data_IF_232253394232
#
_entry.id   IF_232253394232
#
_cell.length_a   1.000
_cell.length_b   1.000
_cell.length_c   1.000
_cell.angle_alpha   90.00
_cell.angle_beta   90.00
_cell.angle_gamma   90.00
#
_symmetry.space_group_name_H-M   'P 1'
#
loop_
_entity.id
_entity.type
_entity.pdbx_description
1 polymer ?
#
# COMPACT_ATOMS: atom_id res chain seq x y z
N UNK A 1 -33.96 -35.43 67.21
CA UNK A 1 -32.80 -33.90 66.17
C UNK A 1 -32.34 -34.43 65.24
N UNK A 2 -33.42 -33.44 64.37
CA UNK A 2 -32.82 -33.80 62.77
C UNK A 2 -31.96 -32.50 62.37
N UNK A 3 -30.74 -32.96 61.72
CA UNK A 3 -30.24 -32.01 60.68
C UNK A 3 -30.81 -32.07 59.71
N UNK A 4 -31.14 -30.47 59.89
CA UNK A 4 -31.05 -29.82 58.27
C UNK A 4 -29.74 -29.04 57.67
N UNK A 5 -29.49 -30.05 56.59
CA UNK A 5 -28.29 -29.20 56.04
C UNK A 5 -28.52 -28.12 54.69
N UNK A 6 -28.31 -26.80 54.69
CA UNK A 6 -28.64 -25.78 53.83
C UNK A 6 -27.92 -25.95 52.58
N UNK A 7 -28.05 -26.43 51.48
CA UNK A 7 -27.15 -26.31 50.56
C UNK A 7 -27.42 -25.01 49.86
N UNK A 8 -26.57 -24.21 50.12
CA UNK A 8 -26.63 -22.63 49.52
C UNK A 8 -26.35 -23.12 47.75
N UNK A 9 -26.99 -22.97 47.19
CA UNK A 9 -26.22 -22.71 45.18
C UNK A 9 -26.07 -21.57 44.96
N UNK A 10 -24.93 -21.16 45.15
CA UNK A 10 -24.23 -20.06 44.23
C UNK A 10 -24.65 -20.00 42.66
N UNK A 11 -25.56 -19.71 41.48
CA UNK A 11 -25.60 -19.15 40.40
C UNK A 11 -24.69 -18.44 40.21
N UNK A 12 -23.49 -18.72 39.52
CA UNK A 12 -22.13 -17.95 38.85
C UNK A 12 -22.87 -17.18 37.68
N UNK A 13 -23.37 -15.66 37.77
CA UNK A 13 -23.83 -15.40 36.74
C UNK A 13 -22.79 -14.88 35.56
N UNK A 14 -22.22 -15.46 34.95
CA UNK A 14 -20.93 -15.06 34.19
C UNK A 14 -21.42 -13.99 33.25
N UNK A 15 -21.66 -12.90 33.11
CA UNK A 15 -22.02 -11.99 32.60
C UNK A 15 -20.88 -12.26 31.10
N UNK A 16 -21.08 -12.45 30.07
CA UNK A 16 -20.10 -12.57 28.79
C UNK A 16 -20.60 -10.87 28.47
N UNK A 17 -19.69 -10.38 28.89
CA UNK A 17 -19.50 -8.79 27.70
C UNK A 17 -19.11 -9.26 26.71
N UNK A 18 -19.88 -9.81 25.74
CA UNK A 18 -19.24 -10.20 24.48
C UNK A 18 -18.62 -8.54 23.96
N UNK A 19 -17.00 -8.30 23.79
CA UNK A 19 -16.61 -7.39 23.19
C UNK A 19 -17.32 -7.40 21.49
N UNK A 20 -17.59 -6.40 21.53
CA UNK A 20 -18.55 -6.01 20.40
C UNK A 20 -17.16 -5.91 19.06
N UNK A 21 -17.17 -6.40 17.98
CA UNK A 21 -16.14 -6.63 17.42
C UNK A 21 -15.75 -5.22 16.99
N UNK A 22 -14.98 -4.93 16.75
CA UNK A 22 -14.41 -3.24 16.57
C UNK A 22 -14.44 -3.23 14.94
N UNK A 23 -15.56 -2.11 14.33
CA UNK A 23 -16.17 -2.10 12.91
C UNK A 23 -14.71 -2.17 11.95
N UNK A 24 -14.76 -2.47 10.96
CA UNK A 24 -14.09 -2.88 9.69
C UNK A 24 -14.18 -1.22 9.06
N UNK A 25 -12.89 -1.15 8.39
CA UNK A 25 -13.11 0.59 7.44
C UNK A 25 -13.80 0.06 6.33
N UNK A 26 -13.53 -0.95 5.87
CA UNK A 26 -14.42 -1.25 5.27
C UNK A 26 -14.57 -3.23 4.76
N UNK A 27 -15.41 -3.73 4.29
CA UNK A 27 -16.08 -5.12 3.61
C UNK A 27 -14.18 -5.37 2.94
N UNK A 28 -13.31 -6.24 3.51
CA UNK A 28 -11.70 -6.86 3.04
C UNK A 28 -11.02 -5.55 3.15
N UNK A 29 -11.12 -4.97 4.53
CA UNK A 29 -9.76 -4.33 5.00
C UNK A 29 -9.24 -5.56 5.61
N UNK A 30 -8.04 -5.54 5.74
CA UNK A 30 -7.31 -6.17 6.68
C UNK A 30 -6.28 -5.83 6.95
N UNK A 31 -5.56 -6.48 7.89
CA UNK A 31 -3.73 -6.07 8.52
C UNK A 31 -4.14 -5.13 9.66
N UNK A 32 -2.99 -4.38 10.20
CA UNK A 32 -3.04 -3.31 11.33
C UNK A 32 -4.23 -2.26 10.96
N UNK A 33 -4.26 -2.00 9.74
CA UNK A 33 -5.04 -0.66 9.60
C UNK A 33 -6.64 -0.93 8.95
N UNK A 34 -6.73 -1.92 9.37
CA UNK A 34 -8.18 -2.43 9.23
C UNK A 34 -9.27 -1.79 10.38
N UNK A 35 -9.09 -1.03 10.84
CA UNK A 35 -10.29 -0.30 11.96
C UNK A 35 -10.04 1.01 11.83
N UNK A 36 -9.20 1.76 11.23
CA UNK A 36 -9.06 2.61 10.43
C UNK A 36 -10.63 3.53 10.34
N UNK A 37 -11.39 4.53 10.76
CA UNK A 37 -12.49 5.25 11.10
C UNK A 37 -12.72 5.87 9.40
N UNK A 38 -11.77 5.96 8.85
CA UNK A 38 -11.43 7.75 7.99
C UNK A 38 -12.53 8.64 9.02
N UNK A 39 -13.79 8.60 7.29
CA UNK A 39 -14.28 9.91 7.64
C UNK A 39 -15.68 9.96 8.01
N UNK A 40 -15.90 8.22 8.48
CA UNK A 40 -17.27 7.84 8.83
C UNK A 40 -18.26 8.98 9.52
N UNK A 41 -19.42 9.27 9.26
CA UNK A 41 -20.56 10.21 9.88
C UNK A 41 -19.83 11.61 9.50
N UNK A 42 -18.84 11.61 9.00
CA UNK A 42 -18.43 13.13 8.60
C UNK A 42 -19.39 13.59 7.43
N UNK A 43 -18.76 14.95 6.93
CA UNK A 43 -19.94 15.95 6.06
C UNK A 43 -18.89 14.92 3.96
N UNK A 44 -20.21 14.75 3.87
CA UNK A 44 -19.86 14.31 2.10
C UNK A 44 -19.06 15.36 1.24
N UNK A 45 -18.44 15.45 0.89
CA UNK A 45 -17.30 16.72 -0.34
C UNK A 45 -17.73 15.44 -1.75
N UNK A 46 -18.43 16.47 -2.68
CA UNK A 46 -18.60 15.93 -4.31
C UNK A 46 -17.42 16.76 -4.98
N UNK A 47 -16.16 15.77 -6.00
CA UNK A 47 -15.33 16.44 -6.59
C UNK A 47 -16.07 16.42 -7.75
N UNK A 48 -16.33 17.88 -8.05
CA UNK A 48 -17.25 18.12 -9.42
C UNK A 48 -16.49 18.57 -10.62
N UNK A 49 -15.17 19.12 -10.43
CA UNK A 49 -14.46 19.60 -11.49
C UNK A 49 -12.77 18.86 -11.56
N UNK A 50 -12.07 19.04 -12.41
CA UNK A 50 -10.73 18.74 -12.22
C UNK A 50 -9.38 19.50 -12.09
N UNK A 51 -10.47 20.92 -11.50
CA UNK A 51 -9.07 22.12 -11.62
C UNK A 51 -8.15 21.71 -10.41
N UNK A 52 -6.82 22.54 -9.86
CA UNK A 52 -6.33 21.80 -8.95
C UNK A 52 -7.00 22.24 -7.70
N UNK A 53 -7.12 23.51 -7.81
CA UNK A 53 -8.30 24.16 -6.73
C UNK A 53 -8.87 25.26 -7.15
N UNK A 54 -9.67 26.00 -6.06
CA UNK A 54 -10.97 26.56 -5.74
C UNK A 54 -12.44 25.03 -5.14
N UNK A 55 -13.89 26.05 -5.90
CA UNK A 55 -14.91 25.45 -5.11
C UNK A 55 -15.03 24.50 -5.88
N UNK A 56 -15.29 22.99 -6.00
CA UNK A 56 -15.84 21.75 -6.21
C UNK A 56 -14.57 20.86 -6.53
N UNK A 57 -13.26 21.03 -6.13
CA UNK A 57 -12.15 20.79 -6.89
C UNK A 57 -11.98 20.04 -5.15
N UNK A 58 -11.01 18.52 -6.36
CA UNK A 58 -10.59 17.52 -5.03
C UNK A 58 -9.67 18.52 -4.01
N UNK A 59 -8.93 19.24 -4.06
CA UNK A 59 -7.56 20.15 -3.18
C UNK A 59 -8.65 20.86 -2.07
N UNK A 60 -9.92 21.28 -2.62
CA UNK A 60 -10.93 21.54 -1.51
C UNK A 60 -11.36 20.92 -0.73
N UNK A 61 -11.93 19.60 -0.98
CA UNK A 61 -12.15 18.66 -0.06
C UNK A 61 -11.32 18.03 0.56
N UNK A 62 -10.31 17.46 0.27
CA UNK A 62 -8.70 17.22 1.08
C UNK A 62 -8.47 18.06 2.47
N UNK A 63 -7.94 19.56 1.80
CA UNK A 63 -7.83 20.58 2.92
C UNK A 63 -8.95 20.79 3.60
N UNK A 64 -10.01 20.68 3.83
CA UNK A 64 -11.07 20.80 4.72
C UNK A 64 -10.78 20.54 5.76
N UNK A 65 -11.25 21.01 7.36
CA UNK A 65 -11.37 20.10 8.72
C UNK A 65 -12.53 19.17 9.18
N UNK A 66 -12.23 18.63 9.56
CA UNK A 66 -13.14 17.57 10.62
C UNK A 66 -13.61 16.28 9.83
N UNK A 67 -14.28 15.29 10.26
CA UNK A 67 -14.78 14.32 9.63
C UNK A 67 -15.66 14.27 8.18
N UNK A 68 -14.72 13.70 6.98
CA UNK A 68 -15.13 13.87 5.77
C UNK A 68 -14.89 12.86 4.94
N UNK A 69 -16.30 12.40 3.90
CA UNK A 69 -15.79 11.22 2.95
C UNK A 69 -15.65 12.05 1.69
N UNK A 70 -15.02 11.47 0.64
CA UNK A 70 -14.92 12.39 -0.27
C UNK A 70 -15.05 11.48 -1.54
N UNK A 71 -16.20 12.09 -2.28
CA UNK A 71 -16.36 11.47 -3.58
C UNK A 71 -16.60 12.32 -5.10
N UNK A 72 -16.35 11.52 -6.09
CA UNK A 72 -15.82 12.30 -7.65
C UNK A 72 -17.20 12.10 -8.63
N UNK A 73 -17.97 13.08 -8.88
CA UNK A 73 -18.65 13.11 -9.65
C UNK A 73 -17.96 13.65 -11.52
N UNK A 74 -16.99 13.35 -11.25
CA UNK A 74 -15.71 13.61 -12.66
C UNK A 74 -15.20 12.40 -12.40
N UNK A 75 -14.36 12.14 -13.69
CA UNK A 75 -13.64 11.61 -14.35
C UNK A 75 -12.53 12.13 -14.94
N UNK A 76 -11.32 11.62 -14.83
CA UNK A 76 -9.95 12.75 -15.75
C UNK A 76 -8.64 12.54 -15.08
N UNK A 77 -7.43 13.35 -15.21
CA UNK A 77 -6.65 13.49 -14.75
C UNK A 77 -6.49 15.16 -14.18
N UNK A 78 -6.38 15.35 -12.68
CA UNK A 78 -5.88 16.23 -12.10
C UNK A 78 -4.36 16.78 -12.43
N UNK A 79 -4.16 17.75 -12.96
CA UNK A 79 -2.87 18.49 -13.10
C UNK A 79 -2.86 19.67 -11.99
N UNK A 80 -2.03 18.74 -10.52
CA UNK A 80 -2.04 19.60 -9.89
C UNK A 80 -0.68 20.94 -10.05
N UNK A 81 -0.65 21.67 -9.77
CA UNK A 81 0.21 22.62 -9.26
C UNK A 81 1.03 22.56 -8.05
N UNK A 82 0.93 22.23 -6.73
CA UNK A 82 1.59 21.82 -5.98
C UNK A 82 1.31 20.72 -5.00
N UNK A 83 1.98 20.23 -4.26
CA UNK A 83 1.77 18.54 -3.48
C UNK A 83 0.42 18.64 -3.20
N UNK A 84 -0.56 17.84 -3.57
CA UNK A 84 -1.76 17.84 -2.39
C UNK A 84 -1.54 17.22 -1.29
N UNK A 85 -1.77 17.60 -0.18
CA UNK A 85 -1.40 16.88 1.15
C UNK A 85 -2.79 17.07 2.17
N UNK A 86 -3.02 15.68 2.29
CA UNK A 86 -3.88 15.38 3.16
C UNK A 86 -3.31 15.64 5.02
N UNK A 87 -3.19 16.61 5.44
CA UNK A 87 -2.57 16.90 6.69
C UNK A 87 -3.78 16.93 7.85
N UNK A 88 -4.86 17.44 7.50
CA UNK A 88 -6.56 17.14 8.22
C UNK A 88 -6.93 15.88 9.03
N UNK A 89 -7.39 14.94 9.96
CA UNK A 89 -7.51 14.04 10.28
C UNK A 89 -9.03 13.36 10.06
N UNK A 90 -9.30 11.88 9.63
CA UNK A 90 -10.50 11.48 9.42
C UNK A 90 -10.96 12.14 8.03
N UNK A 91 -10.42 11.30 7.14
CA UNK A 91 -10.67 11.74 5.87
C UNK A 91 -10.84 10.34 5.07
N UNK A 92 -11.77 10.01 4.64
CA UNK A 92 -11.94 8.84 3.16
C UNK A 92 -12.17 9.46 1.68
N UNK A 93 -11.32 8.87 1.30
CA UNK A 93 -11.04 9.35 -0.38
C UNK A 93 -11.48 7.95 -0.78
N UNK A 94 -12.57 8.05 -1.91
CA UNK A 94 -13.45 6.71 -2.24
C UNK A 94 -13.66 6.86 -3.59
N UNK A 95 -12.36 7.12 -4.20
CA UNK A 95 -11.90 6.92 -5.72
C UNK A 95 -13.13 6.23 -6.89
N UNK A 96 -13.06 4.95 -6.48
CA UNK A 96 -14.10 4.17 -6.76
C UNK A 96 -15.36 4.81 -7.25
N UNK A 97 -15.92 6.19 -6.51
CA UNK A 97 -17.08 6.55 -6.58
C UNK A 97 -17.07 7.27 -8.49
N UNK A 98 -15.72 7.52 -8.85
CA UNK A 98 -15.80 8.39 -10.16
C UNK A 98 -15.98 7.43 -10.93
N UNK A 99 -16.88 8.46 -11.91
CA UNK A 99 -17.37 7.58 -13.35
C UNK A 99 -16.02 7.45 -14.39
N UNK A 100 -15.88 6.45 -15.14
CA UNK A 100 -15.31 5.97 -16.45
C UNK A 100 -14.18 5.33 -15.80
N UNK A 101 -12.99 6.24 -16.40
CA UNK A 101 -11.48 5.73 -15.71
C UNK A 101 -11.14 5.90 -14.09
N UNK A 102 -11.84 6.98 -13.77
CA UNK A 102 -11.68 7.05 -12.33
C UNK A 102 -10.86 8.46 -12.24
N UNK A 103 -10.10 8.99 -11.31
CA UNK A 103 -9.08 9.91 -10.92
C UNK A 103 -7.46 9.08 -11.09
N UNK A 104 -6.46 10.46 -12.09
CA UNK A 104 -5.42 10.33 -11.67
C UNK A 104 -5.04 11.80 -11.37
N UNK A 105 -4.00 11.79 -10.22
CA UNK A 105 -3.36 12.60 -9.96
C UNK A 105 -1.93 12.87 -10.94
N UNK A 106 -1.90 14.51 -11.63
CA UNK A 106 -0.48 14.35 -12.39
C UNK A 106 0.25 15.12 -11.77
N UNK A 107 1.81 15.45 -12.35
CA UNK A 107 2.77 16.60 -12.02
C UNK A 107 3.37 16.59 -10.61
N UNK A 108 2.46 16.88 -9.29
CA UNK A 108 2.88 16.24 -7.92
C UNK A 108 2.48 15.18 -7.45
N UNK A 109 3.12 14.91 -5.95
CA UNK A 109 3.03 14.21 -4.99
C UNK A 109 1.45 13.75 -4.22
N UNK A 110 0.94 12.88 -3.75
CA UNK A 110 -0.41 13.03 -2.73
C UNK A 110 0.72 12.61 -1.53
N UNK A 111 0.62 13.41 -0.73
CA UNK A 111 0.82 12.95 0.95
C UNK A 111 0.25 13.03 1.83
N UNK A 112 0.14 11.66 2.32
CA UNK A 112 -0.77 10.82 3.22
C UNK A 112 -0.07 11.36 4.41
N UNK A 113 -0.25 12.65 5.37
CA UNK A 113 0.02 12.70 6.84
C UNK A 113 -1.33 12.73 7.93
N UNK A 114 -2.64 12.84 7.61
CA UNK A 114 -3.84 12.60 8.64
C UNK A 114 -3.58 10.66 9.24
N UNK A 115 -3.90 11.05 10.47
CA UNK A 115 -4.53 9.93 10.86
C UNK A 115 -6.27 9.66 10.48
N UNK A 116 -6.69 8.31 10.77
CA UNK A 116 -7.89 8.14 10.46
C UNK A 116 -8.31 8.39 8.86
N UNK A 117 -6.92 7.94 8.20
CA UNK A 117 -7.37 8.15 6.50
C UNK A 117 -7.03 6.54 6.12
N UNK A 118 -8.48 7.00 5.05
CA UNK A 118 -8.90 5.78 4.37
C UNK A 118 -8.20 6.35 2.96
N UNK A 119 -7.72 6.32 2.05
CA UNK A 119 -7.45 6.10 0.11
C UNK A 119 -7.50 5.15 -0.44
N UNK A 120 -8.59 5.32 -1.30
CA UNK A 120 -8.63 4.17 -2.31
C UNK A 120 -9.33 4.80 -3.96
N UNK A 121 -8.72 3.72 -4.62
CA UNK A 121 -9.12 3.77 -6.27
C UNK A 121 -8.38 5.15 -6.73
N UNK A 122 -7.09 5.47 -6.64
CA UNK A 122 -6.96 7.06 -6.96
C UNK A 122 -5.16 6.51 -7.75
N UNK A 123 -5.10 7.02 -9.07
CA UNK A 123 -3.85 6.85 -9.70
C UNK A 123 -2.89 8.41 -9.10
N UNK A 124 -1.67 8.15 -8.94
CA UNK A 124 -0.37 9.05 -8.69
C UNK A 124 0.48 8.67 -9.72
N UNK A 125 0.51 9.67 -10.87
CA UNK A 125 1.17 9.53 -11.83
C UNK A 125 2.33 11.12 -11.82
N UNK A 126 3.52 11.37 -11.49
CA UNK A 126 4.05 12.57 -10.90
C UNK A 126 5.11 12.93 -12.26
N UNK A 127 5.54 11.85 -12.99
CA UNK A 127 6.78 12.34 -14.54
C UNK A 127 7.69 13.49 -13.93
N UNK A 128 8.12 13.49 -14.82
CA UNK A 128 9.62 14.13 -15.15
C UNK A 128 9.53 15.82 -15.32
N UNK A 129 7.78 16.46 -15.36
CA UNK A 129 7.85 17.79 -16.31
C UNK A 129 8.35 18.86 -15.23
N UNK A 130 8.40 18.68 -14.20
CA UNK A 130 8.57 19.07 -12.86
C UNK A 130 10.57 18.88 -12.13
N UNK A 131 11.31 20.28 -11.91
CA UNK A 131 12.52 19.54 -11.20
C UNK A 131 12.13 19.36 -9.93
N UNK A 132 11.41 18.45 -9.41
CA UNK A 132 10.94 17.94 -7.81
C UNK A 132 11.31 17.12 -7.28
N UNK A 133 12.31 16.51 -6.97
CA UNK A 133 12.72 15.32 -6.11
C UNK A 133 11.85 14.82 -4.55
N UNK A 134 10.70 13.93 -5.63
CA UNK A 134 9.99 13.39 -4.42
C UNK A 134 9.16 12.33 -5.06
N UNK A 135 8.67 11.52 -3.81
CA UNK A 135 7.90 10.40 -3.78
C UNK A 135 6.47 10.99 -5.06
N UNK A 136 5.56 9.59 -5.26
CA UNK A 136 4.49 9.81 -5.84
C UNK A 136 3.72 9.77 -4.89
N UNK A 137 3.20 8.81 -3.89
CA UNK A 137 2.40 8.82 -2.98
C UNK A 137 3.41 8.59 -1.76
N UNK A 138 3.49 10.16 -0.98
CA UNK A 138 4.77 9.98 0.15
C UNK A 138 3.35 10.06 1.23
N UNK A 139 4.05 9.93 2.59
CA UNK A 139 3.78 10.25 3.95
C UNK A 139 4.45 9.40 5.57
N UNK A 140 3.69 9.84 6.38
CA UNK A 140 4.33 8.74 7.33
C UNK A 140 4.72 10.59 8.34
N UNK A 141 4.09 10.45 9.63
CA UNK A 141 4.67 11.46 10.68
C UNK A 141 4.87 11.10 11.79
N UNK A 142 5.72 11.03 12.83
CA UNK A 142 5.54 10.34 13.93
C UNK A 142 4.27 11.02 14.91
N UNK A 143 3.32 10.19 15.30
CA UNK A 143 2.60 10.34 16.32
C UNK A 143 1.34 10.22 15.22
N UNK A 144 1.15 9.76 13.93
CA UNK A 144 0.35 9.67 12.89
C UNK A 144 -0.49 7.90 13.10
N UNK A 145 -1.65 7.79 13.17
CA UNK A 145 -2.73 6.61 13.29
C UNK A 145 -3.50 6.18 12.65
N UNK A 146 -3.69 4.81 12.09
CA UNK A 146 -4.93 4.37 11.73
C UNK A 146 -4.95 4.40 10.08
N UNK A 147 -4.46 4.30 9.17
CA UNK A 147 -4.55 4.35 7.84
C UNK A 147 -4.53 3.33 6.88
N UNK A 148 -5.02 3.30 5.79
CA UNK A 148 -4.94 2.48 5.39
C UNK A 148 -4.95 2.46 3.77
N UNK A 149 -4.13 2.36 2.74
CA UNK A 149 -3.96 2.80 1.50
C UNK A 149 -4.70 1.13 0.97
N UNK A 150 -5.66 1.59 0.03
CA UNK A 150 -6.35 0.50 -0.78
C UNK A 150 -6.65 0.67 -2.66
N UNK A 151 -5.93 -0.40 -3.13
CA UNK A 151 -6.18 -0.25 -4.36
C UNK A 151 -5.62 0.91 -5.01
N UNK A 152 -4.31 1.68 -4.82
CA UNK A 152 -3.77 2.51 -5.27
C UNK A 152 -3.19 2.21 -6.59
N UNK A 153 -2.85 2.83 -7.56
CA UNK A 153 -1.97 2.81 -8.91
C UNK A 153 -0.98 4.21 -8.26
N UNK A 154 0.75 3.57 -8.26
CA UNK A 154 1.37 4.39 -8.19
C UNK A 154 3.00 4.76 -9.60
N UNK A 155 3.27 5.45 -9.94
CA UNK A 155 3.94 5.26 -10.54
C UNK A 155 4.44 6.46 -11.34
N UNK A 156 5.52 6.40 -12.20
CA UNK A 156 6.54 7.85 -12.69
C UNK A 156 7.51 8.84 -11.58
N UNK A 157 7.76 8.39 -10.47
CA UNK A 157 7.72 9.40 -9.59
C UNK A 157 9.67 9.77 -9.42
N UNK A 158 10.30 10.67 -9.71
CA UNK A 158 10.98 10.85 -9.11
C UNK A 158 12.49 10.58 -8.03
N UNK A 159 11.42 10.18 -6.96
CA UNK A 159 12.54 9.17 -6.01
C UNK A 159 11.45 7.99 -5.74
N UNK A 160 10.35 7.68 -4.68
CA UNK A 160 9.87 6.66 -4.79
C UNK A 160 8.55 6.60 -4.93
N UNK A 161 7.75 5.57 -5.78
CA UNK A 161 6.15 5.67 -6.25
C UNK A 161 5.58 5.60 -4.89
N UNK A 162 5.70 4.91 -3.91
CA UNK A 162 5.02 4.79 -3.04
C UNK A 162 5.68 4.77 -1.25
N UNK A 163 6.10 5.84 -0.34
CA UNK A 163 6.47 5.60 0.66
C UNK A 163 5.39 5.78 1.72
N UNK A 164 5.55 5.30 2.98
CA UNK A 164 5.00 5.56 4.25
C UNK A 164 5.38 4.65 5.46
N UNK A 165 5.98 5.74 6.33
CA UNK A 165 6.44 5.50 7.30
C UNK A 165 6.21 6.10 8.81
N UNK A 166 6.88 5.75 9.84
CA UNK A 166 6.52 6.58 11.38
C UNK A 166 5.18 6.31 11.30
N UNK A 167 3.89 5.71 10.71
CA UNK A 167 2.80 5.43 11.40
C UNK A 167 2.46 4.37 11.75
N UNK A 168 1.60 4.95 13.26
CA UNK A 168 0.71 3.23 13.70
C UNK A 168 -0.49 2.82 13.47
N UNK A 169 -0.62 1.45 13.17
CA UNK A 169 -1.79 0.96 12.47
C UNK A 169 -2.04 0.97 10.90
N UNK A 170 -0.83 0.52 10.65
CA UNK A 170 -0.98 0.77 9.19
C UNK A 170 -1.47 -0.55 8.19
N UNK A 171 -2.33 -0.23 6.73
CA UNK A 171 -2.30 -1.56 6.41
C UNK A 171 -2.05 -0.47 5.01
N UNK A 172 -1.24 -0.84 3.70
CA UNK A 172 -1.15 -0.75 2.40
C UNK A 172 -1.48 -2.11 1.63
N UNK A 173 -2.69 -2.32 0.89
CA UNK A 173 -3.29 -3.30 0.16
C UNK A 173 -3.52 -3.46 -1.33
N UNK A 174 -3.32 -4.44 -2.22
CA UNK A 174 -3.54 -4.20 -3.02
C UNK A 174 -3.15 -3.17 -4.68
N UNK A 175 -2.00 -2.73 -4.08
CA UNK A 175 -1.71 -1.32 -4.53
C UNK A 175 -0.55 -1.86 -5.66
N UNK A 176 -0.95 -0.64 -6.52
CA UNK A 176 0.31 -1.29 -7.94
C UNK A 176 1.52 -0.15 -7.63
N UNK A 177 2.66 -0.26 -7.89
CA UNK A 177 4.01 -0.06 -7.75
C UNK A 177 4.74 -0.28 -8.71
N UNK A 178 4.58 1.34 -9.49
CA UNK A 178 5.43 0.37 -10.95
C UNK A 178 6.19 2.23 -11.43
N UNK A 179 7.57 1.62 -12.57
CA UNK A 179 8.10 2.27 -13.27
C UNK A 179 8.40 3.04 -12.75
N UNK A 180 8.80 3.80 -11.49
CA UNK A 180 9.83 4.99 -10.52
C UNK A 180 10.69 5.26 -12.03
N UNK A 181 11.17 6.73 -12.36
CA UNK A 181 12.42 7.01 -13.30
C UNK A 181 13.54 7.12 -12.84
N UNK A 182 14.00 6.14 -13.27
CA UNK A 182 15.42 5.71 -13.20
C UNK A 182 16.70 7.14 -13.20
N UNK A 183 17.29 6.90 -14.49
CA UNK A 183 17.95 8.20 -14.82
C UNK A 183 17.16 9.31 -15.29
N UNK A 184 16.52 9.93 -14.32
CA UNK A 184 15.68 11.19 -14.72
C UNK A 184 16.56 12.07 -14.08
N UNK A 185 15.67 13.41 -13.54
CA UNK A 185 16.04 14.77 -13.54
C UNK A 185 16.02 14.83 -11.68
N UNK A 186 16.54 13.28 -10.88
CA UNK A 186 16.58 13.68 -9.37
C UNK A 186 18.14 14.23 -9.15
N UNK A 187 18.75 14.89 -8.29
CA UNK A 187 19.43 15.75 -7.68
C UNK A 187 20.56 15.02 -7.48
N UNK A 188 20.62 13.59 -7.16
CA UNK A 188 21.27 12.89 -6.14
C UNK A 188 22.34 11.72 -7.81
N UNK A 189 21.57 12.27 -9.23
CA UNK A 189 21.42 10.81 -10.55
C UNK A 189 20.45 9.86 -10.04
N UNK A 190 21.03 8.52 -10.88
CA UNK A 190 19.59 7.53 -10.57
C UNK A 190 19.43 6.80 -9.57
N UNK A 191 17.75 7.25 -9.68
CA UNK A 191 16.73 7.35 -8.24
C UNK A 191 15.58 6.73 -8.77
N UNK A 192 15.57 5.33 -9.56
CA UNK A 192 14.09 4.52 -10.06
C UNK A 192 13.80 3.95 -8.66
N UNK A 193 12.87 4.28 -7.61
CA UNK A 193 12.59 3.16 -6.58
C UNK A 193 11.21 2.90 -6.33
N UNK A 194 10.97 1.89 -6.25
CA UNK A 194 9.32 1.10 -5.54
C UNK A 194 9.01 1.92 -4.27
N UNK A 195 9.37 2.06 -3.13
CA UNK A 195 8.83 2.85 -1.98
C UNK A 195 9.86 2.12 -0.90
N UNK A 196 9.91 3.21 0.25
CA UNK A 196 9.88 3.05 1.93
C UNK A 196 8.56 2.41 2.48
N UNK A 197 8.70 1.87 3.13
CA UNK A 197 8.02 0.69 3.87
C UNK A 197 8.14 0.32 5.23
N UNK A 198 7.43 0.88 6.32
CA UNK A 198 7.87 0.89 7.58
C UNK A 198 6.53 1.28 8.62
N UNK A 199 6.31 1.38 10.26
CA UNK A 199 6.01 1.51 10.99
C UNK A 199 5.74 0.96 11.92
N UNK A 200 4.94 1.36 13.07
CA UNK A 200 4.94 0.46 14.27
C UNK A 200 3.14 -0.31 13.97
N UNK A 201 3.83 -1.48 13.78
CA UNK A 201 2.25 -2.28 13.88
C UNK A 201 1.69 -1.79 11.99
N UNK A 202 2.52 -2.68 11.10
CA UNK A 202 2.38 -2.01 9.50
C UNK A 202 1.99 -2.97 9.01
N UNK A 203 1.13 -3.72 8.27
CA UNK A 203 0.97 -4.62 7.04
C UNK A 203 0.57 -4.14 5.42
N UNK A 204 1.76 -4.93 4.77
CA UNK A 204 1.68 -4.68 3.29
C UNK A 204 1.55 -5.62 2.98
N UNK A 205 0.50 -6.03 1.92
CA UNK A 205 0.04 -7.42 1.53
C UNK A 205 -0.84 -7.22 0.54
N UNK A 206 -0.69 -8.13 -0.64
CA UNK A 206 -0.98 -8.64 -1.84
C UNK A 206 -1.14 -7.27 -2.35
N UNK A 207 0.31 -6.59 -2.53
CA UNK A 207 0.96 -5.68 -3.56
C UNK A 207 1.43 -6.11 -4.49
N UNK A 208 1.60 -5.14 -5.78
CA UNK A 208 2.76 -5.54 -6.54
C UNK A 208 4.14 -4.20 -6.93
N UNK A 209 4.70 -4.74 -6.83
CA UNK A 209 6.04 -3.96 -6.98
C UNK A 209 7.02 -4.04 -8.11
N UNK A 210 6.86 -3.39 -9.35
CA UNK A 210 7.25 -4.03 -10.97
C UNK A 210 7.90 -2.93 -11.43
N UNK A 211 9.16 -3.51 -11.72
CA UNK A 211 9.88 -2.61 -12.57
C UNK A 211 10.58 -1.51 -12.32
N UNK A 212 10.47 -1.54 -11.07
CA UNK A 212 11.41 -0.59 -10.11
C UNK A 212 12.74 -1.25 -9.97
N UNK A 213 14.01 0.26 -10.21
CA UNK A 213 15.74 -0.29 -9.71
C UNK A 213 16.37 -1.41 -8.89
N UNK A 214 15.21 -0.39 -7.76
CA UNK A 214 15.69 -0.98 -6.43
C UNK A 214 14.38 -0.25 -5.13
N UNK A 215 14.39 -1.13 -3.77
CA UNK A 215 13.51 -0.48 -3.34
C UNK A 215 11.68 -1.31 -3.49
N UNK A 216 12.41 -2.28 -3.52
CA UNK A 216 11.17 -3.09 -3.56
C UNK A 216 10.86 -4.23 -2.63
N UNK A 217 10.42 -3.99 -1.15
CA UNK A 217 10.61 -2.50 -0.75
C UNK A 217 11.70 -1.90 -0.06
N UNK A 218 12.02 -0.45 0.46
CA UNK A 218 13.18 -0.62 1.27
C UNK A 218 12.27 -0.69 2.77
N UNK A 219 12.79 -1.61 3.52
CA UNK A 219 12.14 -1.20 4.76
C UNK A 219 12.79 -0.08 5.43
N UNK A 220 11.75 0.79 5.96
CA UNK A 220 12.46 1.95 6.83
C UNK A 220 13.35 1.71 7.85
N UNK A 221 14.46 2.38 8.07
CA UNK A 221 15.25 2.16 9.16
C UNK A 221 15.26 3.33 10.01
N UNK A 222 14.03 3.70 10.49
CA UNK A 222 13.71 4.72 11.46
C UNK A 222 13.53 4.41 12.66
N UNK A 223 13.79 4.63 13.62
CA UNK A 223 12.92 4.13 15.14
C UNK A 223 11.51 3.87 15.45
N UNK A 224 11.34 3.33 15.58
CA UNK A 224 9.91 2.25 16.07
C UNK A 224 9.54 1.58 14.76
N UNK A 225 10.22 1.61 13.82
CA UNK A 225 10.14 0.24 12.85
C UNK A 225 10.02 -0.96 13.49
N UNK A 226 8.80 -1.33 13.73
CA UNK A 226 8.42 -2.66 14.13
C UNK A 226 7.25 -3.33 14.01
N UNK A 227 7.00 -5.16 13.94
CA UNK A 227 6.09 -5.25 13.23
C UNK A 227 5.59 -5.45 12.33
N UNK A 228 6.25 -5.04 11.30
CA UNK A 228 5.87 -4.85 10.07
C UNK A 228 5.63 -6.22 9.17
N UNK A 229 4.69 -6.48 8.84
CA UNK A 229 4.25 -7.49 7.96
C UNK A 229 4.42 -7.74 6.40
N UNK A 230 5.33 -8.19 5.61
CA UNK A 230 5.11 -8.03 4.16
C UNK A 230 4.62 -9.12 3.59
N UNK A 231 3.79 -9.38 3.15
CA UNK A 231 3.02 -10.84 3.18
C UNK A 231 2.32 -10.65 2.13
N UNK A 232 2.64 -11.98 1.13
CA UNK A 232 1.78 -12.04 -0.39
C UNK A 232 1.73 -10.82 -1.31
N UNK A 233 2.79 -10.26 -1.25
CA UNK A 233 2.94 -9.68 -2.48
C UNK A 233 4.07 -10.22 -3.54
N UNK A 234 3.75 -9.36 -4.84
CA UNK A 234 4.05 -9.77 -5.70
C UNK A 234 5.81 -8.74 -6.52
N UNK A 235 7.13 -9.06 -6.52
CA UNK A 235 7.85 -8.66 -6.97
C UNK A 235 8.38 -8.76 -8.18
N UNK A 236 8.19 -7.93 -9.57
CA UNK A 236 8.83 -8.47 -10.38
C UNK A 236 9.38 -7.27 -11.42
N UNK A 237 10.80 -8.31 -11.64
CA UNK A 237 11.51 -7.35 -12.78
C UNK A 237 12.19 -6.20 -11.93
N UNK A 238 13.11 -6.36 -10.67
CA UNK A 238 13.72 -5.47 -10.03
C UNK A 238 15.08 -5.25 -10.65
N UNK A 239 15.67 -4.02 -10.44
CA UNK A 239 17.07 -3.94 -10.98
C UNK A 239 18.12 -4.37 -10.12
N UNK A 240 18.96 -3.57 -9.59
CA UNK A 240 19.89 -4.38 -9.06
C UNK A 240 19.67 -4.32 -7.00
N UNK A 241 18.37 -4.19 -6.46
CA UNK A 241 18.15 -4.73 -5.65
C UNK A 241 16.33 -4.63 -5.39
N UNK A 242 16.17 -5.94 -4.91
CA UNK A 242 14.88 -6.09 -4.49
C UNK A 242 14.39 -5.54 -3.38
N UNK A 243 14.22 -6.24 -2.06
CA UNK A 243 14.08 -5.84 -0.93
C UNK A 243 15.65 -5.67 -0.18
N UNK A 244 15.31 -4.86 0.76
CA UNK A 244 16.33 -4.59 1.31
C UNK A 244 16.43 -3.19 2.94
N UNK A 245 17.23 -2.83 4.04
CA UNK A 245 17.11 -1.82 5.11
C UNK A 245 16.53 -2.50 6.10
N UNK A 246 15.39 -2.09 6.96
CA UNK A 246 15.13 -2.25 7.79
C UNK A 246 15.68 -2.07 9.39
N UNK A 247 16.75 -1.15 9.84
CA UNK A 247 17.81 -1.23 10.50
C UNK A 247 17.11 -0.66 11.72
N UNK A 248 18.33 -0.01 12.54
CA UNK A 248 17.28 0.39 14.02
C UNK A 248 16.73 -0.16 14.58
N UNK A 249 16.69 -1.53 14.85
CA UNK A 249 15.91 -2.19 15.42
C UNK A 249 15.05 -2.89 14.70
N UNK A 250 14.65 -2.49 13.24
CA UNK A 250 13.48 -3.19 13.07
C UNK A 250 13.14 -4.57 13.08
N UNK A 251 12.02 -4.28 13.12
CA UNK A 251 10.97 -6.32 13.47
C UNK A 251 10.05 -6.35 12.37
N UNK A 252 10.68 -7.39 11.24
CA UNK A 252 10.41 -7.64 9.87
C UNK A 252 9.69 -8.77 9.20
N UNK A 253 8.24 -9.35 9.43
CA UNK A 253 7.89 -10.75 8.86
C UNK A 253 8.37 -10.54 7.19
N UNK A 254 8.99 -11.28 6.42
CA UNK A 254 8.66 -11.66 4.88
C UNK A 254 8.18 -12.67 4.38
N UNK A 255 7.11 -13.10 4.30
CA UNK A 255 6.46 -14.03 4.24
C UNK A 255 5.31 -14.72 3.27
N UNK A 256 5.19 -15.60 2.58
CA UNK A 256 4.50 -16.14 1.15
C UNK A 256 4.41 -15.25 0.17
N UNK A 257 5.70 -14.21 -0.15
CA UNK A 257 5.71 -13.40 -1.01
C UNK A 257 6.16 -13.94 -2.40
N UNK A 258 5.63 -13.84 -3.77
CA UNK A 258 5.76 -14.66 -4.95
C UNK A 258 6.76 -13.31 -5.84
N UNK A 259 8.01 -13.60 -5.63
CA UNK A 259 9.41 -12.83 -6.39
C UNK A 259 9.48 -13.54 -7.58
N UNK A 260 9.03 -13.11 -8.39
CA UNK A 260 9.12 -13.14 -10.49
C UNK A 260 10.68 -12.20 -11.05
N UNK A 261 11.32 -13.06 -11.49
CA UNK A 261 12.57 -12.26 -11.88
C UNK A 261 12.44 -11.63 -12.99
N UNK A 262 12.62 -10.71 -13.88
CA UNK A 262 12.33 -10.08 -15.08
C UNK A 262 14.21 -9.74 -15.85
N UNK A 263 13.78 -8.82 -16.86
CA UNK A 263 15.04 -8.97 -17.99
C UNK A 263 15.97 -8.18 -16.99
N UNK A 264 15.41 -7.30 -16.29
CA UNK A 264 16.33 -6.24 -15.38
C UNK A 264 16.98 -6.59 -14.25
N UNK A 265 16.12 -8.06 -13.92
CA UNK A 265 16.80 -8.76 -12.58
C UNK A 265 18.38 -8.65 -12.17
N UNK A 266 19.13 -8.37 -11.67
CA UNK A 266 20.54 -9.19 -11.66
C UNK A 266 20.75 -9.80 -10.81
N UNK A 267 19.85 -10.68 -9.86
CA UNK A 267 19.79 -11.30 -8.59
C UNK A 267 18.69 -11.92 -8.21
N UNK A 268 18.56 -13.29 -7.30
CA UNK A 268 17.84 -14.03 -6.95
C UNK A 268 17.82 -13.72 -5.42
N UNK A 269 18.33 -12.23 -5.09
CA UNK A 269 18.09 -12.42 -3.53
C UNK A 269 16.53 -11.96 -3.07
N UNK A 270 16.30 -12.17 -2.06
CA UNK A 270 15.09 -11.77 -1.18
C UNK A 270 15.54 -10.43 -0.34
N UNK A 271 16.52 -10.40 0.22
CA UNK A 271 17.04 -9.35 1.17
C UNK A 271 18.44 -8.98 1.26
N UNK A 272 18.68 -7.67 0.97
CA UNK A 272 19.59 -6.78 1.78
C UNK A 272 19.69 -6.41 3.16
N UNK A 273 20.11 -7.33 4.09
CA UNK A 273 19.93 -6.38 5.03
C UNK A 273 20.34 -5.49 5.40
N UNK A 274 20.16 -4.57 6.58
CA UNK A 274 20.72 -3.52 6.95
C UNK A 274 22.78 -3.24 6.95
N UNK A 275 22.84 -2.07 7.08
CA UNK A 275 24.28 -2.18 7.02
C UNK A 275 24.34 -2.12 8.69
N UNK A 276 23.97 -1.49 9.44
CA UNK A 276 23.88 -1.42 10.84
C UNK A 276 23.68 -2.73 11.70
N UNK A 277 23.13 -3.72 10.46
CA UNK A 277 23.42 -4.84 11.27
C UNK A 277 22.37 -5.41 12.55
N UNK A 278 21.68 -4.46 12.67
CA UNK A 278 20.87 -4.06 14.08
C UNK A 278 19.09 -4.49 14.08
N UNK A 279 18.59 -4.76 12.37
CA UNK A 279 17.49 -5.56 11.77
C UNK A 279 17.31 -6.85 12.20
N UNK A 280 16.06 -7.39 12.66
CA UNK A 280 15.59 -8.63 13.12
C UNK A 280 14.68 -8.79 11.54
N UNK A 281 14.72 -10.42 11.04
CA UNK A 281 13.99 -10.62 10.10
C UNK A 281 13.44 -12.17 10.22
N UNK A 282 12.11 -12.05 10.12
CA UNK A 282 11.47 -13.30 9.75
C UNK A 282 11.46 -13.25 8.54
N UNK A 283 12.28 -15.03 7.53
CA UNK A 283 11.66 -14.92 5.94
C UNK A 283 11.24 -16.45 5.94
N UNK A 284 10.27 -16.60 5.56
CA UNK A 284 9.64 -17.92 5.17
C UNK A 284 8.24 -18.11 4.44
N UNK A 285 8.72 -19.35 3.28
CA UNK A 285 7.65 -19.61 2.31
C UNK A 285 7.45 -18.30 1.15
N UNK A 286 8.68 -17.58 0.91
CA UNK A 286 8.51 -17.41 -0.37
C UNK A 286 9.05 -17.42 -1.55
N UNK A 287 8.30 -17.59 -2.65
CA UNK A 287 8.63 -18.47 -4.05
C UNK A 287 9.79 -16.95 -4.68
N UNK A 288 10.59 -17.84 -5.35
CA UNK A 288 11.68 -17.21 -6.64
C UNK A 288 11.08 -18.26 -7.60
N UNK A 289 10.45 -17.13 -8.87
CA UNK A 289 10.27 -17.78 -10.00
C UNK A 289 11.06 -18.63 -10.57
N UNK A 290 11.49 -20.08 -11.04
CA UNK A 290 12.48 -20.15 -11.88
C UNK A 290 13.68 -20.86 -11.06
N UNK A 291 13.64 -20.30 -9.63
CA UNK A 291 14.95 -20.79 -8.61
C UNK A 291 14.31 -21.84 -7.46
N UNK A 292 14.47 -22.72 -7.32
CA UNK A 292 14.15 -23.49 -6.68
C UNK A 292 14.20 -23.48 -5.58
N UNK A 293 15.88 -23.34 -5.85
CA UNK A 293 17.17 -23.22 -4.58
C UNK A 293 16.92 -22.27 -3.66
N UNK A 294 16.30 -21.11 -4.05
CA UNK A 294 15.67 -19.85 -2.88
C UNK A 294 14.11 -20.38 -2.29
N UNK A 295 13.09 -20.61 -3.52
CA UNK A 295 12.56 -21.06 -2.85
C UNK A 295 12.42 -22.23 -1.92
N UNK A 296 13.05 -22.99 -1.83
CA UNK A 296 13.35 -24.07 -0.75
C UNK A 296 14.16 -23.76 0.77
N UNK A 297 15.15 -22.94 0.38
CA UNK A 297 15.67 -22.06 1.35
C UNK A 297 15.79 -21.00 0.99
N UNK A 298 14.55 -20.14 1.42
CA UNK A 298 14.41 -18.70 1.76
C UNK A 298 15.69 -17.78 2.30
N UNK A 299 15.99 -18.65 3.67
CA UNK A 299 17.03 -17.71 4.61
C UNK A 299 18.34 -17.79 4.14
N UNK A 300 18.72 -18.99 3.18
CA UNK A 300 20.11 -18.71 2.00
C UNK A 300 19.78 -17.36 0.73
N UNK A 301 18.76 -16.65 0.83
CA UNK A 301 18.64 -15.58 -0.07
C UNK A 301 18.59 -14.34 0.53
N UNK A 302 19.61 -14.58 2.07
CA UNK A 302 19.37 -13.23 2.51
C UNK A 302 20.78 -13.02 3.21
N UNK A 303 21.29 -11.71 2.23
CA UNK A 303 22.65 -11.45 2.85
C UNK A 303 22.97 -11.31 4.55
N UNK A 304 23.47 -11.62 4.45
CA UNK A 304 23.98 -11.79 6.30
C UNK A 304 24.49 -10.32 6.74
N UNK A 305 24.33 -9.98 8.00
CA UNK A 305 25.10 -8.69 8.61
C UNK A 305 26.16 -8.64 8.25
N UNK A 306 27.12 -9.50 7.50
CA UNK A 306 28.37 -9.37 7.17
C UNK A 306 28.96 -9.26 5.46
N UNK A 307 27.53 -8.67 4.87
CA UNK A 307 27.61 -8.66 3.33
C UNK A 307 27.44 -10.30 2.58
N UNK A 308 27.63 -11.36 3.26
CA UNK A 308 28.36 -12.70 2.72
C UNK A 308 26.33 -13.35 2.55
N UNK A 309 26.21 -13.17 1.14
CA UNK A 309 24.98 -14.33 0.72
C UNK A 309 25.66 -15.70 0.67
N UNK A 310 24.93 -16.85 1.56
CA UNK A 310 25.00 -17.94 1.47
C UNK A 310 24.07 -18.36 0.89
N UNK A 311 24.31 -19.17 -0.38
CA UNK A 311 23.53 -19.96 -1.37
C UNK A 311 23.80 -21.14 -1.42
N UNK A 312 23.37 -22.11 -0.78
CA UNK A 312 24.07 -23.46 -1.35
C UNK A 312 23.70 -23.71 -2.37
N UNK A 313 25.27 -24.36 -3.11
CA UNK A 313 25.34 -24.53 -4.22
C UNK A 313 25.50 -23.59 -5.28
N UNK A 314 26.05 -22.21 -5.11
CA UNK A 314 26.12 -21.24 -5.80
C UNK A 314 27.52 -21.26 -5.72
N UNK A 315 28.73 -20.64 -6.48
CA UNK A 315 29.99 -20.20 -6.47
C UNK A 315 29.87 -18.29 -5.94
N UNK A 316 30.42 -17.61 -5.25
CA UNK A 316 30.35 -16.70 -4.59
C UNK A 316 30.67 -16.26 -5.57
N UNK A 317 29.62 -14.62 -6.25
CA UNK A 317 29.42 -13.79 -7.21
C UNK A 317 30.69 -12.75 -6.45
N UNK A 318 31.44 -12.03 -7.26
CA UNK A 318 33.17 -11.84 -7.03
C UNK A 318 32.27 -10.31 -6.57
N UNK A 319 33.72 -9.51 -6.08
CA UNK A 319 33.84 -8.67 -5.03
C UNK A 319 33.38 -7.13 -5.85
N UNK A 320 32.12 -6.73 -5.99
CA UNK A 320 31.84 -5.91 -7.42
C UNK A 320 30.54 -5.25 -6.69
N UNK A 321 30.66 -4.98 -5.16
CA UNK A 321 29.59 -3.93 -4.72
C UNK A 321 30.03 -2.86 -4.19
N UNK A 322 30.69 -2.30 -4.74
CA UNK A 322 31.31 -0.35 -4.27
C UNK A 322 31.33 -0.14 -2.95
N UNK A 323 31.76 -1.37 -2.09
CA UNK A 323 31.25 -1.30 0.17
C UNK A 323 33.21 -1.21 0.00
N UNK A 324 33.71 0.14 0.61
CA UNK A 324 34.85 -0.46 0.78
C UNK A 324 34.90 -1.26 1.75
N UNK A 325 36.20 -1.78 2.18
CA UNK A 325 36.92 -2.41 3.08
C UNK A 325 36.72 -2.11 4.48
N UNK A 326 36.69 -1.04 4.76
CA UNK A 326 37.33 -0.82 6.10
C UNK A 326 36.48 -0.61 7.04
N UNK A 327 35.04 -1.83 6.85
CA UNK A 327 34.34 -1.52 8.23
C UNK A 327 34.09 -3.33 8.60
N UNK A 328 34.98 -3.78 8.85
CA UNK A 328 34.79 -5.56 9.35
C UNK A 328 35.13 -4.73 10.79
N UNK A 329 34.12 -5.05 11.93
CA UNK A 329 34.15 -5.11 13.38
C UNK A 329 35.20 -6.44 13.39
N UNK A 330 36.01 -6.08 14.73
CA UNK A 330 37.06 -7.34 15.00
C UNK A 330 36.64 -8.45 15.75
N UNK A 331 36.46 -9.26 15.13
CA UNK A 331 36.59 -10.88 15.64
C UNK A 331 36.59 -11.00 17.18
N UNK A 332 35.06 -10.85 17.62
CA UNK A 332 35.00 -11.28 19.28
C UNK A 332 33.55 -11.46 20.36
N UNK A 333 32.60 -10.37 19.05
CA UNK A 333 30.99 -10.45 19.60
C UNK A 333 30.36 -11.13 18.65
N UNK A 334 29.64 -12.49 19.65
CA UNK A 334 28.78 -13.34 19.33
C UNK A 334 27.59 -12.53 17.96
N UNK A 335 27.79 -12.75 17.35
CA UNK A 335 27.03 -12.06 15.81
C UNK A 335 25.90 -12.64 15.87
N UNK A 336 24.56 -12.14 16.91
CA UNK A 336 23.19 -12.41 16.68
C UNK A 336 22.79 -12.71 15.66
N UNK A 337 22.21 -13.87 15.11
CA UNK A 337 21.89 -13.56 13.28
C UNK A 337 20.75 -12.97 13.28
N UNK A 338 20.45 -12.13 12.62
CA UNK A 338 19.57 -11.47 12.24
C UNK A 338 18.31 -11.24 11.73
N UNK A 339 18.34 -13.16 10.97
CA UNK A 339 17.49 -13.96 11.01
C UNK A 339 16.99 -14.24 12.17
N UNK A 340 15.45 -14.34 12.24
CA UNK A 340 15.02 -15.37 13.73
C UNK A 340 13.97 -16.57 12.76
N UNK A 341 13.81 -17.28 14.53
CA UNK A 341 12.82 -18.59 13.91
C UNK A 341 11.59 -18.42 14.04
N UNK A 342 11.40 -17.53 14.91
CA UNK A 342 9.61 -17.00 15.08
C UNK A 342 9.45 -15.56 14.21
N UNK A 343 8.07 -15.86 13.56
CA UNK A 343 7.32 -14.40 13.59
C UNK A 343 7.31 -13.29 14.18
N UNK A 344 7.48 -12.52 14.21
CA UNK A 344 7.09 -11.04 14.79
C UNK A 344 5.16 -11.18 14.82
N UNK A 345 4.75 -10.74 16.13
CA UNK A 345 3.25 -10.52 15.86
C UNK A 345 2.90 -9.65 14.96
N UNK A 346 1.87 -9.77 13.95
CA UNK A 346 1.20 -9.75 13.03
C UNK A 346 -0.41 -9.40 13.13
N UNK A 347 -0.68 -8.72 12.46
CA UNK A 347 -2.08 -8.70 12.36
C UNK A 347 -2.66 -9.88 11.09
N UNK A 348 -3.85 -10.50 11.49
CA UNK A 348 -4.10 -11.25 10.46
C UNK A 348 -5.02 -11.01 9.19
N UNK A 349 -4.59 -11.56 8.49
CA UNK A 349 -5.49 -11.45 6.76
C UNK A 349 -5.95 -12.77 6.12
N UNK A 350 -7.10 -12.79 5.03
CA UNK A 350 -7.10 -13.76 4.13
C UNK A 350 -5.42 -14.11 3.63
N UNK A 351 -5.13 -15.03 4.16
CA UNK A 351 -3.67 -15.84 3.81
C UNK A 351 -3.65 -16.50 2.07
N UNK A 352 -3.20 -15.91 1.37
CA UNK A 352 -2.85 -17.14 0.16
C UNK A 352 -1.68 -17.59 0.34
N UNK A 353 -1.51 -18.57 -0.18
CA UNK A 353 -0.30 -19.42 -0.77
C UNK A 353 0.37 -18.37 -2.16
N UNK A 354 1.69 -18.55 -1.99
CA UNK A 354 2.33 -17.55 -3.23
C UNK A 354 2.06 -17.70 -4.77
N UNK A 355 1.66 -18.71 -5.09
CA UNK A 355 1.11 -18.84 -6.45
C UNK A 355 -0.31 -18.12 -6.39
N UNK A 356 -0.67 -18.69 -5.82
CA UNK A 356 -2.08 -17.89 -4.95
C UNK A 356 -2.48 -16.49 -5.29
N UNK A 357 -1.34 -15.53 -4.40
CA UNK A 357 -1.34 -14.61 -4.51
C UNK A 357 -0.89 -13.97 -5.23
N UNK A 358 -0.02 -14.70 -6.45
CA UNK A 358 0.21 -14.00 -8.28
C UNK A 358 -0.63 -14.07 -8.76
N UNK A 359 -2.04 -14.61 -8.56
CA UNK A 359 -2.79 -14.98 -9.47
C UNK A 359 -3.88 -13.87 -9.06
N UNK A 360 -4.01 -14.14 -7.92
CA UNK A 360 -5.30 -12.58 -7.29
C UNK A 360 -4.37 -11.07 -7.28
N UNK A 361 -3.61 -11.03 -7.40
CA UNK A 361 -2.33 -9.54 -7.30
C UNK A 361 -2.71 -9.33 -8.71
N UNK A 362 -2.38 -9.97 -9.77
CA UNK A 362 -2.91 -9.74 -11.39
C UNK A 362 -3.76 -9.35 -11.21
N UNK A 363 -4.90 -10.34 -10.63
CA UNK A 363 -6.10 -9.08 -10.89
C UNK A 363 -6.54 -8.14 -10.58
N UNK A 364 -6.06 -8.02 -9.10
CA UNK A 364 -7.23 -6.90 -8.27
C UNK A 364 -6.30 -5.91 -8.02
N UNK A 365 -4.53 -5.88 -8.05
CA UNK A 365 -4.12 -4.90 -8.05
C UNK A 365 -4.38 -3.36 -8.40
N UNK A 366 -4.02 -2.35 -7.87
CA UNK A 366 -4.62 -0.66 -8.61
C UNK A 366 -5.64 -0.73 -8.38
N UNK A 367 -6.00 0.63 -9.48
CA UNK A 367 -7.71 1.01 -9.64
C UNK A 367 -8.31 -0.50 -10.43
N UNK A 368 -8.11 -1.40 -9.85
CA UNK A 368 -9.03 -2.60 -10.61
C UNK A 368 -10.60 -2.61 -10.76
N UNK A 369 -10.89 -1.30 -10.08
CA UNK A 369 -12.46 -1.32 -10.54
C UNK A 369 -12.48 -0.63 -12.31
N UNK A 370 -11.46 -0.21 -12.67
CA UNK A 370 -11.60 0.08 -13.62
C UNK A 370 -10.38 0.93 -14.12
N UNK A 371 -9.43 -0.30 -14.53
CA UNK A 371 -7.90 -0.31 -15.29
C UNK A 371 -8.17 0.47 -16.80
N UNK A 372 -6.78 1.28 -16.69
CA UNK A 372 -6.64 2.15 -17.72
C UNK A 372 -5.71 1.15 -18.57
N UNK A 373 -5.42 1.76 -19.76
CA UNK A 373 -3.95 1.41 -20.54
C UNK A 373 -2.67 1.09 -20.21
N UNK A 374 -2.40 1.81 -19.30
CA UNK A 374 -1.13 2.30 -18.93
C UNK A 374 -1.05 0.67 -18.08
N UNK A 375 -2.07 0.60 -16.77
CA UNK A 375 -1.49 -0.20 -15.79
C UNK A 375 -2.36 -1.52 -16.18
N UNK A 376 -3.27 -2.05 -17.82
CA UNK A 376 -3.21 -2.58 -17.94
C UNK A 376 -1.88 -3.32 -18.82
N UNK A 377 -1.31 -2.69 -19.11
CA UNK A 377 0.05 -3.30 -19.84
C UNK A 377 0.76 -3.41 -18.83
N UNK A 378 0.97 -3.16 -17.61
CA UNK A 378 2.03 -3.56 -16.88
C UNK A 378 1.44 -4.90 -16.04
N UNK A 379 0.64 -5.04 -16.17
CA UNK A 379 0.00 -6.27 -15.83
C UNK A 379 0.54 -7.37 -16.54
N UNK A 380 0.20 -6.77 -17.77
CA UNK A 380 0.60 -7.99 -19.28
C UNK A 380 2.36 -8.39 -19.11
N UNK A 381 2.54 -7.21 -18.89
CA UNK A 381 4.24 -7.45 -19.15
C UNK A 381 4.80 -8.55 -17.88
N UNK A 382 4.17 -8.16 -16.64
CA UNK A 382 4.21 -9.23 -15.52
C UNK A 382 4.19 -10.47 -15.76
N UNK A 383 2.50 -10.78 -15.98
CA UNK A 383 2.15 -11.82 -16.72
C UNK A 383 2.90 -12.45 -17.63
N UNK A 384 3.75 -12.13 -18.80
CA UNK A 384 4.75 -12.57 -19.87
C UNK A 384 6.04 -12.73 -19.61
N UNK A 385 6.02 -11.95 -18.34
CA UNK A 385 7.79 -11.51 -18.04
C UNK A 385 8.61 -11.06 -18.97
N UNK A 386 7.88 -9.59 -19.57
CA UNK A 386 8.69 -8.48 -20.39
C UNK A 386 9.06 -7.87 -19.54
N UNK A 387 9.93 -6.74 -20.14
CA UNK A 387 10.62 -5.92 -19.92
C UNK A 387 10.80 -4.88 -21.14
N UNK A 388 9.56 -4.52 -21.40
CA UNK A 388 9.43 -3.90 -23.13
C UNK A 388 10.46 -2.41 -23.00
N UNK A 389 10.11 -1.33 -22.13
CA UNK A 389 9.84 -0.48 -22.06
C UNK A 389 11.69 0.16 -21.24
N UNK A 390 12.18 1.06 -22.24
CA UNK A 390 13.38 1.70 -21.18
C UNK A 390 14.48 0.41 -21.28
N UNK A 391 15.33 0.78 -20.54
CA UNK A 391 16.00 -0.91 -20.48
C UNK A 391 15.74 -1.46 -20.25
N UNK A 392 14.99 -2.58 -20.32
CA UNK A 392 15.13 -4.31 -19.86
C UNK A 392 13.76 -3.70 -18.86
N UNK A 393 12.64 -2.52 -19.39
CA UNK A 393 11.69 -2.74 -18.37
C UNK A 393 11.90 -1.43 -17.13
N UNK A 394 12.80 -0.81 -16.98
CA UNK A 394 13.52 0.24 -15.99
C UNK A 394 13.48 1.34 -17.35
N UNK A 395 12.27 2.67 -16.69
CA UNK A 395 12.47 3.56 -17.37
C UNK A 395 12.89 4.81 -16.96
N UNK A 396 13.62 5.79 -17.80
CA UNK A 396 13.97 7.26 -17.30
C UNK A 396 12.79 8.28 -17.37
N UNK A 397 12.13 8.35 -17.92
CA UNK A 397 11.09 9.05 -18.38
C UNK A 397 9.64 8.77 -18.19
N UNK A 398 8.13 9.04 -18.40
CA UNK A 398 7.13 8.48 -18.88
C UNK A 398 6.93 8.95 -19.60
N UNK A 399 7.71 9.17 -20.87
CA UNK A 399 8.33 9.20 -22.62
C UNK A 399 7.99 8.31 -22.66
N UNK A 400 8.91 7.02 -22.15
CA UNK A 400 9.15 6.04 -22.56
C UNK A 400 7.99 4.72 -22.49
N UNK A 401 6.95 5.22 -22.10
CA UNK A 401 6.15 4.86 -22.28
C UNK A 401 4.27 4.92 -22.64
N UNK A 402 5.37 6.35 -23.35
CA UNK A 402 4.17 6.94 -24.02
C UNK A 402 3.27 8.25 -23.50
N UNK A 403 3.69 8.41 -22.19
CA UNK A 403 2.95 9.25 -21.13
C UNK A 403 2.22 9.23 -20.61
N UNK A 404 1.20 10.57 -20.27
CA UNK A 404 -0.13 9.92 -19.54
C UNK A 404 -1.39 9.45 -20.41
N UNK A 405 -1.81 7.89 -19.92
CA UNK A 405 -3.22 8.00 -20.76
C UNK A 405 -4.29 8.61 -21.39
N UNK A 406 -4.56 8.92 -22.16
CA UNK A 406 -6.50 9.43 -21.93
C UNK A 406 -7.49 8.52 -20.99
N UNK A 407 -7.29 8.92 -20.20
CA UNK A 407 -9.07 7.89 -19.19
C UNK A 407 -10.50 7.87 -19.69
N UNK A 408 -10.83 7.44 -20.08
CA UNK A 408 -12.21 6.93 -21.04
C UNK A 408 -12.97 7.61 -20.01
N UNK A 409 -13.98 8.65 -20.68
CA UNK A 409 -15.02 9.01 -20.00
C UNK A 409 -16.34 8.31 -19.31
N UNK A 410 -16.65 8.77 -18.26
CA UNK A 410 -18.06 8.23 -18.20
C UNK A 410 -18.78 9.53 -18.06
N UNK A 411 -20.30 9.06 -17.08
CA UNK A 411 -21.16 10.24 -16.73
C UNK A 411 -21.51 9.76 -15.43
N UNK A 412 -21.17 10.55 -14.92
CA UNK A 412 -21.52 10.67 -13.43
C UNK A 412 -23.24 10.81 -13.19
N UNK A 413 -23.79 9.42 -12.61
CA UNK A 413 -25.15 9.57 -12.18
C UNK A 413 -25.72 10.29 -11.27
N UNK A 414 -27.26 10.72 -11.46
CA UNK A 414 -28.00 11.75 -11.08
C UNK A 414 -27.80 11.93 -9.46
N UNK A 415 -27.34 12.84 -8.83
CA UNK A 415 -27.59 12.68 -7.53
C UNK A 415 -28.12 14.46 -6.79
N UNK A 416 -29.72 14.15 -6.99
CA UNK A 416 -30.19 15.45 -6.49
C UNK A 416 -29.85 16.38 -5.54
N UNK A 417 -29.72 15.90 -3.95
CA UNK A 417 -29.65 16.32 -2.59
C UNK A 417 -27.92 16.96 -2.56
N UNK A 418 -27.23 16.11 -3.88
CA UNK A 418 -25.33 16.26 -3.38
C UNK A 418 -25.21 15.40 -2.07
N UNK A 419 -25.51 14.83 -1.70
CA UNK A 419 -25.00 13.66 -0.50
C UNK A 419 -23.92 12.79 -0.81
N UNK A 420 -23.53 12.37 -2.49
CA UNK A 420 -22.69 11.08 -3.08
C UNK A 420 -23.33 9.92 -3.11
N UNK A 421 -24.70 9.84 -3.03
CA UNK A 421 -25.39 8.32 -3.09
C UNK A 421 -26.29 8.62 -4.76
N UNK A 422 -26.51 7.95 -5.73
CA UNK A 422 -27.47 8.31 -7.05
C UNK A 422 -28.89 8.40 -6.56
N UNK A 423 -29.67 8.97 -7.05
CA UNK A 423 -31.19 8.98 -6.87
C UNK A 423 -31.65 7.58 -7.05
N UNK A 424 -31.09 6.96 -8.13
CA UNK A 424 -31.94 5.62 -8.77
C UNK A 424 -30.95 4.82 -7.55
N UNK A 425 -30.15 5.17 -7.29
CA UNK A 425 -29.96 3.89 -5.96
C UNK A 425 -30.51 3.85 -3.98
N UNK A 426 -30.83 5.20 -4.27
CA UNK A 426 -31.63 5.55 -3.26
C UNK A 426 -33.00 4.89 -2.77
N UNK A 427 -33.68 5.42 -4.27
CA UNK A 427 -34.81 4.98 -4.21
C UNK A 427 -34.98 2.94 -4.40
N UNK A 428 -34.27 2.35 -4.72
CA UNK A 428 -33.68 1.61 -4.67
C UNK A 428 -33.77 0.53 -3.17
N UNK A 429 -33.11 1.36 -2.38
CA UNK A 429 -32.91 1.52 -1.20
C UNK A 429 -33.82 1.91 -0.07
N UNK A 430 -34.61 2.38 -0.92
CA UNK A 430 -35.73 3.19 0.16
C UNK A 430 -35.13 4.57 0.96
N UNK A 431 -34.23 4.92 0.59
CA UNK A 431 -34.27 6.00 0.91
C UNK A 431 -34.29 7.80 0.23
N UNK A 432 -34.22 8.89 0.88
CA UNK A 432 -35.33 9.95 0.35
C UNK A 432 -33.87 11.22 -0.68
N UNK A 433 -34.16 11.00 -2.37
CA UNK A 433 -33.17 11.46 -3.27
C UNK A 433 -33.16 13.20 -2.80
N UNK A 434 -34.11 13.79 -1.86
CA UNK A 434 -34.30 15.09 -1.73
C UNK A 434 -33.64 15.43 -0.17
N UNK A 435 -33.07 14.24 0.28
CA UNK A 435 -32.61 14.30 2.21
C UNK A 435 -31.06 13.89 2.25
N UNK A 436 -30.23 14.85 1.82
CA UNK A 436 -29.03 14.87 2.04
C UNK A 436 -28.35 14.51 3.39
N UNK A 437 -29.09 14.36 4.49
CA UNK A 437 -29.04 14.08 5.90
C UNK A 437 -28.56 12.57 5.83
N UNK A 438 -29.42 11.63 5.00
CA UNK A 438 -29.58 10.42 5.22
C UNK A 438 -28.40 9.37 4.75
N UNK A 439 -27.37 10.20 4.41
CA UNK A 439 -26.26 9.88 4.14
C UNK A 439 -25.39 9.01 5.15
N UNK A 440 -25.63 10.52 6.31
CA UNK A 440 -24.82 9.89 7.40
C UNK A 440 -25.33 8.72 8.34
N UNK A 441 -26.55 8.18 8.24
CA UNK A 441 -27.72 7.66 8.61
C UNK A 441 -27.51 6.14 8.37
N UNK A 442 -27.69 5.19 9.27
CA UNK A 442 -27.07 3.70 9.54
C UNK A 442 -28.50 3.13 9.44
N UNK A 443 -29.30 3.37 8.31
CA UNK A 443 -31.18 2.74 8.25
C UNK A 443 -30.54 1.37 7.30
N UNK A 444 -29.27 1.21 6.53
CA UNK A 444 -28.68 -0.11 5.94
C UNK A 444 -28.08 -0.90 6.31
N UNK A 445 -27.53 -0.42 7.41
CA UNK A 445 -26.46 -1.44 8.36
C UNK A 445 -26.19 -1.44 9.53
N UNK A 446 -26.24 -1.69 10.40
CA UNK A 446 -25.83 -1.57 11.53
C UNK A 446 -23.92 -0.78 11.76
N UNK A 447 -23.20 -1.01 11.04
CA UNK A 447 -22.02 -0.80 11.11
C UNK A 447 -21.28 -0.10 10.13
N UNK A 448 -22.20 0.27 8.90
CA UNK A 448 -21.63 1.44 7.89
C UNK A 448 -22.85 2.27 7.73
N UNK A 449 -22.63 3.91 7.39
CA UNK A 449 -23.42 4.92 7.03
C UNK A 449 -23.85 4.31 5.74
N UNK A 450 -25.03 4.68 4.99
CA UNK A 450 -25.66 4.56 4.12
C UNK A 450 -24.62 4.96 2.97
N UNK A 451 -24.05 6.01 3.25
CA UNK A 451 -23.08 6.12 1.84
C UNK A 451 -22.17 5.34 1.99
N UNK A 452 -21.24 4.64 2.79
CA UNK A 452 -20.20 3.73 2.73
C UNK A 452 -21.38 2.65 2.78
N UNK A 453 -21.98 2.24 2.82
CA UNK A 453 -22.90 0.80 2.04
C UNK A 453 -22.87 0.71 0.21
N UNK A 454 -23.58 2.29 0.23
CA UNK A 454 -23.13 2.84 -1.58
C UNK A 454 -21.72 2.03 -1.51
N UNK A 455 -20.62 2.76 -1.74
CA UNK A 455 -19.20 2.78 -1.88
C UNK A 455 -19.01 1.92 -1.95
N UNK A 456 -19.27 1.01 -0.97
CA UNK A 456 -18.66 -0.20 -1.19
C UNK A 456 -19.57 -1.45 -1.47
N UNK A 457 -21.02 -1.28 -1.75
CA UNK A 457 -20.99 -1.77 -3.28
C UNK A 457 -20.62 -2.00 -4.63
N UNK A 458 -20.16 -0.96 -4.82
CA UNK A 458 -19.51 -0.36 -5.92
C UNK A 458 -18.24 -1.41 -6.38
N UNK A 459 -18.03 -1.66 -5.66
CA UNK A 459 -16.63 -2.47 -5.63
C UNK A 459 -16.46 -4.02 -5.20
N UNK A 460 -17.42 -4.79 -5.26
CA UNK A 460 -17.45 -6.06 -4.96
C UNK A 460 -16.94 -7.49 -5.81
#
# INVERSE_FOLDING_TARGET
MKNLSFVISILLMAVLTGAEAQQLAFPGAEGYGKHTSGGRGGRVFIVSNLNDSGAGSFREAVEAKGPRIVVFAVDGTIELKSPLRIDNDSITIAGQSAPGDGICLKDYPLIVNASNAIVRYIRVRVGDHHHLDSDGIGGGRYGQKNVILDHLSASWSIDECLSIYKTENLTVQWCLVTHSLNNSIHTKGKHGFGGIWGGYKATFHHNLLANNASRNPRFSSVDGTKWVDFRNNVVYNWGFKSAYGGGHHGEINMVKNYYKPGPASEHHRLLDVSEDGTGRYYVAGNVMAGDDGVTLNNRGAVTDCAGKCYIPGRKSAGPDSGISPEAIPARGEETTSCLVDTSFPYEPIEEDTPDVAYQRVLKLVGCSFSRDAYDSEVLRQVRKGLGTYGTNGIINSQEDVGGWPTLRKGKAPVDSDADGMPDTWERHHGLNPEDASDASSYCLSKEYTNIEVYLNGLVK
#
